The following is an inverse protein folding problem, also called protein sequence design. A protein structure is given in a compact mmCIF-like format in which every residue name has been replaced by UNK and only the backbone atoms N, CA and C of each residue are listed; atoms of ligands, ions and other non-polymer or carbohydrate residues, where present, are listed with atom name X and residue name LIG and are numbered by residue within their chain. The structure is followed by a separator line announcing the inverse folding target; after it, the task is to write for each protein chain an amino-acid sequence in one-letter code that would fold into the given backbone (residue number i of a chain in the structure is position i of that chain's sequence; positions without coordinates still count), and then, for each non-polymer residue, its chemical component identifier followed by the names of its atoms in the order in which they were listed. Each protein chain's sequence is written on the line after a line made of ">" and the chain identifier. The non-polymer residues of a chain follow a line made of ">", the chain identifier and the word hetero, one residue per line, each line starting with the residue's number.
data_IF_893483936589
#
_entry.id   IF_893483936589
#
_cell.length_a   1.000
_cell.length_b   1.000
_cell.length_c   1.000
_cell.angle_alpha   90.00
_cell.angle_beta   90.00
_cell.angle_gamma   90.00
#
_symmetry.space_group_name_H-M   'P 1'
#
loop_
_entity.id
_entity.type
_entity.pdbx_description
1 polymer ?
#
# COMPACT_ATOMS: atom_id res chain seq x y z
N UNK A 1 -2.85 -38.12 33.35
CA UNK A 1 -1.97 -37.75 32.21
C UNK A 1 -0.83 -38.20 31.46
N UNK A 2 0.00 -39.28 31.06
CA UNK A 2 1.15 -39.77 30.71
C UNK A 2 2.25 -39.11 30.20
N UNK A 3 2.92 -38.98 30.94
CA UNK A 3 4.12 -38.03 30.27
C UNK A 3 4.51 -37.91 29.06
N UNK A 4 4.34 -38.93 27.92
CA UNK A 4 4.39 -39.67 27.06
C UNK A 4 3.13 -38.54 25.81
N UNK A 5 1.93 -38.16 26.41
CA UNK A 5 0.92 -37.61 26.33
C UNK A 5 1.06 -36.47 26.11
N UNK A 6 1.37 -35.53 27.35
CA UNK A 6 2.01 -34.25 27.33
C UNK A 6 3.08 -34.24 26.55
N UNK A 7 4.25 -34.94 26.12
CA UNK A 7 5.53 -34.72 25.40
C UNK A 7 4.76 -34.32 23.79
N UNK A 8 4.06 -35.48 23.45
CA UNK A 8 3.02 -35.44 22.15
C UNK A 8 2.04 -34.37 22.40
N UNK A 9 1.71 -33.51 22.87
CA UNK A 9 0.98 -32.49 22.85
C UNK A 9 1.72 -31.21 22.96
N UNK A 10 2.55 -30.97 23.62
CA UNK A 10 3.51 -29.89 23.23
C UNK A 10 4.19 -29.91 22.11
N UNK A 11 4.67 -30.77 22.00
CA UNK A 11 5.09 -31.27 19.93
C UNK A 11 4.23 -30.28 19.22
N UNK A 12 3.02 -30.68 19.51
CA UNK A 12 2.05 -30.45 18.21
C UNK A 12 1.66 -29.10 18.34
N UNK A 13 1.25 -28.49 19.84
CA UNK A 13 1.11 -26.97 20.24
C UNK A 13 2.62 -26.17 19.09
N UNK A 14 3.56 -26.66 19.61
CA UNK A 14 4.65 -26.14 19.42
C UNK A 14 5.06 -25.90 17.72
N UNK A 15 4.77 -27.13 16.92
CA UNK A 15 4.08 -27.39 15.44
C UNK A 15 3.37 -26.34 14.89
N UNK A 16 2.34 -26.54 15.43
CA UNK A 16 1.34 -25.23 15.61
C UNK A 16 1.63 -24.08 15.52
N UNK A 17 2.12 -23.52 16.54
CA UNK A 17 2.37 -22.39 16.72
C UNK A 17 3.84 -21.65 16.08
N UNK A 18 4.92 -22.78 15.51
CA UNK A 18 5.70 -22.38 14.27
C UNK A 18 5.29 -22.35 12.88
N UNK A 19 4.22 -23.02 12.87
CA UNK A 19 3.67 -23.43 11.05
C UNK A 19 2.58 -22.28 11.29
N UNK A 20 2.39 -21.38 12.22
CA UNK A 20 1.22 -19.99 12.57
C UNK A 20 2.09 -19.07 12.20
N UNK A 21 3.29 -18.38 12.44
CA UNK A 21 4.09 -17.74 12.94
C UNK A 21 4.19 -17.01 10.95
N UNK A 22 4.24 -16.45 10.62
CA UNK A 22 5.27 -15.45 9.53
C UNK A 22 6.47 -15.49 9.72
N UNK A 23 7.54 -16.36 9.17
CA UNK A 23 8.56 -16.36 9.50
C UNK A 23 9.17 -14.90 8.44
N UNK A 24 10.06 -13.61 9.07
CA UNK A 24 10.48 -12.54 8.23
C UNK A 24 12.18 -12.38 8.59
N UNK A 25 12.52 -11.88 7.68
CA UNK A 25 14.21 -11.69 7.96
C UNK A 25 14.03 -10.13 7.57
N UNK A 26 15.18 -9.22 7.62
CA UNK A 26 15.40 -8.04 7.52
C UNK A 26 16.21 -7.87 6.34
N UNK A 27 15.87 -7.69 5.01
CA UNK A 27 17.21 -7.33 4.30
C UNK A 27 17.03 -5.62 3.97
N UNK A 28 18.28 -5.66 3.93
CA UNK A 28 18.78 -4.31 3.77
C UNK A 28 19.13 -3.95 2.40
N UNK A 29 18.21 -2.97 1.67
CA UNK A 29 18.47 -2.41 0.48
C UNK A 29 18.40 -0.35 0.22
N UNK A 30 19.30 -0.74 -0.12
CA UNK A 30 19.61 0.85 -0.76
C UNK A 30 19.57 1.91 0.57
N UNK A 31 20.08 1.84 1.74
CA UNK A 31 19.90 1.73 3.10
C UNK A 31 18.57 1.88 3.95
N UNK A 32 17.72 1.10 3.15
CA UNK A 32 16.57 0.90 4.25
C UNK A 32 16.05 -0.87 4.47
N UNK A 33 15.79 -0.88 5.40
CA UNK A 33 14.97 -2.41 5.97
C UNK A 33 14.40 -2.93 5.78
N UNK A 34 13.72 -3.64 5.19
CA UNK A 34 12.38 -4.38 4.41
C UNK A 34 12.26 -5.86 5.38
N UNK A 35 11.47 -5.95 6.07
CA UNK A 35 10.65 -7.15 6.65
C UNK A 35 10.03 -7.99 5.08
N UNK A 36 10.56 -8.78 4.79
CA UNK A 36 9.83 -9.46 3.79
C UNK A 36 10.08 -11.56 4.59
N UNK A 37 9.08 -12.19 3.68
CA UNK A 37 9.09 -13.21 4.00
C UNK A 37 10.51 -14.23 3.84
N UNK A 38 11.21 -14.81 5.01
CA UNK A 38 12.68 -15.87 4.97
C UNK A 38 12.12 -17.14 4.59
N UNK A 39 10.59 -17.62 3.91
CA UNK A 39 10.52 -19.07 3.53
C UNK A 39 11.00 -19.42 2.08
N UNK A 40 11.38 -18.19 1.47
CA UNK A 40 11.10 -18.11 0.28
C UNK A 40 12.65 -17.68 -0.68
N UNK A 41 13.14 -18.75 -1.38
CA UNK A 41 14.48 -18.27 -2.15
C UNK A 41 14.76 -16.85 -2.54
N UNK A 42 13.85 -16.24 -3.05
CA UNK A 42 13.80 -15.12 -3.75
C UNK A 42 13.66 -13.78 -2.57
N UNK A 43 13.39 -13.57 -1.40
CA UNK A 43 12.93 -13.04 -0.14
C UNK A 43 14.25 -11.39 -0.57
N UNK A 44 15.22 -11.47 -1.31
CA UNK A 44 16.08 -10.52 -1.67
C UNK A 44 15.14 -9.37 -3.07
N UNK A 45 14.84 -10.64 -4.03
CA UNK A 45 13.94 -9.96 -5.26
C UNK A 45 12.92 -9.05 -4.55
N UNK A 46 12.07 -9.57 -3.49
CA UNK A 46 11.27 -9.55 -2.84
C UNK A 46 11.23 -7.56 -1.88
N UNK A 47 12.30 -7.95 -1.45
CA UNK A 47 12.73 -6.80 -1.21
C UNK A 47 13.32 -5.78 -1.48
N UNK A 48 13.62 -5.97 -2.96
CA UNK A 48 14.58 -5.38 -3.81
C UNK A 48 12.98 -4.29 -5.02
N UNK A 49 11.77 -5.75 -4.67
CA UNK A 49 10.70 -4.72 -5.68
C UNK A 49 10.04 -3.86 -4.45
N UNK A 50 10.09 -3.88 -3.22
CA UNK A 50 9.17 -2.87 -2.03
C UNK A 50 10.15 -1.75 -2.42
N UNK A 51 11.98 -1.91 -2.29
CA UNK A 51 12.24 -0.81 -2.35
C UNK A 51 12.23 0.50 -3.86
N UNK A 52 12.07 -0.22 -4.93
CA UNK A 52 11.58 0.49 -6.34
C UNK A 52 10.37 0.15 -6.17
N UNK A 53 9.77 0.45 -5.04
CA UNK A 53 7.75 0.79 -5.16
C UNK A 53 8.06 1.83 -4.53
N UNK A 54 8.76 1.91 -3.47
CA UNK A 54 8.71 3.38 -2.52
C UNK A 54 9.78 4.26 -3.23
N UNK A 55 10.66 3.95 -3.82
CA UNK A 55 11.21 5.17 -4.41
C UNK A 55 10.62 5.96 -5.36
N UNK A 56 9.56 5.24 -6.16
CA UNK A 56 8.12 5.90 -6.82
C UNK A 56 7.37 6.77 -5.75
N UNK A 57 7.12 6.05 -4.78
CA UNK A 57 6.31 6.79 -3.81
C UNK A 57 6.44 7.74 -3.50
N UNK A 58 7.60 8.19 -3.16
CA UNK A 58 8.54 9.26 -2.36
C UNK A 58 8.63 10.40 -3.70
N UNK A 59 8.66 9.63 -4.63
CA UNK A 59 8.96 10.93 -6.13
C UNK A 59 7.20 11.46 -5.94
N UNK A 60 6.25 10.30 -5.70
CA UNK A 60 4.71 10.71 -5.90
C UNK A 60 4.51 11.76 -4.90
N UNK A 61 4.74 11.47 -3.61
CA UNK A 61 4.71 12.46 -2.50
C UNK A 61 5.09 13.80 -2.46
N UNK A 62 6.51 13.48 -3.18
CA UNK A 62 7.79 15.10 -3.87
C UNK A 62 6.23 16.02 -4.21
N UNK A 63 5.56 15.31 -5.89
CA UNK A 63 5.14 15.52 -6.50
C UNK A 63 3.47 15.95 -5.80
N UNK A 64 2.85 15.28 -4.73
CA UNK A 64 1.77 15.65 -4.24
C UNK A 64 1.90 17.66 -3.80
N UNK A 65 3.39 16.94 -2.78
CA UNK A 65 3.25 18.04 -1.74
C UNK A 65 3.38 19.64 -2.55
N UNK A 66 4.44 19.37 -3.62
CA UNK A 66 4.69 20.69 -4.47
C UNK A 66 3.18 21.16 -5.06
N UNK A 67 2.40 20.58 -5.88
CA UNK A 67 1.46 21.00 -6.65
C UNK A 67 0.39 21.15 -5.86
N UNK A 68 0.18 20.64 -4.45
CA UNK A 68 -0.89 21.21 -3.36
C UNK A 68 -0.39 21.90 -2.38
N UNK A 69 0.70 22.60 -2.37
CA UNK A 69 1.63 23.83 -1.84
C UNK A 69 1.58 23.21 -0.07
N UNK A 70 1.82 22.00 0.01
CA UNK A 70 1.52 21.63 1.64
C UNK A 70 2.84 21.54 2.17
N UNK A 71 2.28 22.84 3.50
CA UNK A 71 3.58 23.31 4.34
C UNK A 71 4.30 24.39 3.99
N UNK A 72 3.86 24.93 2.74
CA UNK A 72 3.95 26.64 3.10
C UNK A 72 3.10 27.12 3.54
N UNK A 73 4.05 28.48 4.45
CA UNK A 73 3.20 29.45 5.30
C UNK A 73 2.20 30.40 4.84
N UNK A 74 0.90 30.81 5.28
CA UNK A 74 0.20 31.96 5.03
C UNK A 74 0.84 32.84 4.49
N UNK A 75 2.17 33.45 4.45
CA UNK A 75 2.23 34.59 3.55
C UNK A 75 2.72 34.02 2.67
N UNK A 76 3.56 32.73 1.96
CA UNK A 76 4.04 32.27 1.08
C UNK A 76 2.81 32.26 0.12
N UNK A 77 1.89 32.02 0.38
CA UNK A 77 0.83 31.29 0.05
C UNK A 77 -0.54 32.98 -0.60
N UNK A 78 -0.14 33.37 0.70
CA UNK A 78 -1.17 35.03 0.09
C UNK A 78 -0.31 35.58 -0.88
N UNK A 79 0.78 35.71 -1.85
CA UNK A 79 1.04 36.18 -2.60
C UNK A 79 0.52 35.51 -4.05
N UNK A 80 -0.10 34.06 -3.81
CA UNK A 80 -0.83 33.03 -4.65
C UNK A 80 -2.50 33.31 -4.41
N UNK A 81 -3.01 34.46 -5.23
CA UNK A 81 -4.66 34.80 -4.64
C UNK A 81 -5.42 33.77 -5.79
N UNK A 82 -4.73 32.42 -5.72
CA UNK A 82 -5.78 31.68 -7.13
C UNK A 82 -6.34 30.35 -5.91
N UNK A 83 -5.22 29.74 -5.14
CA UNK A 83 -5.50 28.81 -4.24
C UNK A 83 -5.77 28.60 -2.87
N UNK A 84 -7.03 28.55 -2.24
CA UNK A 84 -7.75 28.57 -1.06
C UNK A 84 -6.81 27.62 -0.38
N UNK A 85 -6.68 28.23 1.30
CA UNK A 85 -5.55 27.46 1.68
C UNK A 85 -6.03 26.00 2.63
N UNK A 86 -7.47 25.66 2.17
CA UNK A 86 -8.40 24.81 2.94
C UNK A 86 -9.15 24.01 1.79
N UNK A 87 -8.52 23.64 1.37
CA UNK A 87 -9.68 22.30 0.13
C UNK A 87 -9.33 21.12 0.71
N UNK A 88 -10.19 20.09 -0.01
CA UNK A 88 -10.15 18.90 0.55
C UNK A 88 -9.27 18.16 -0.14
N UNK A 89 -8.35 18.61 -1.42
CA UNK A 89 -7.47 18.04 -1.65
C UNK A 89 -5.73 18.15 -1.09
N UNK A 90 -5.87 19.41 -0.81
CA UNK A 90 -5.39 19.55 0.46
C UNK A 90 -4.87 18.87 1.26
N UNK A 91 -6.30 18.78 2.15
CA UNK A 91 -6.40 17.88 3.66
C UNK A 91 -6.06 16.39 3.19
N UNK A 92 -6.89 15.76 2.05
CA UNK A 92 -6.18 14.43 1.89
C UNK A 92 -4.22 14.61 1.42
N UNK A 93 -3.71 15.34 0.98
CA UNK A 93 -2.80 15.32 0.75
C UNK A 93 -1.63 15.58 1.81
N UNK A 94 -2.23 16.32 2.67
CA UNK A 94 -1.43 16.25 4.19
C UNK A 94 -1.74 14.85 4.73
N UNK A 95 -2.88 14.56 4.52
CA UNK A 95 -3.25 13.18 5.43
C UNK A 95 -2.13 11.91 4.99
N UNK A 96 -2.05 12.13 4.02
CA UNK A 96 -0.85 11.43 3.47
C UNK A 96 0.56 11.21 3.36
N UNK A 97 0.84 12.45 3.60
CA UNK A 97 1.78 13.18 3.67
C UNK A 97 2.68 12.46 5.21
N UNK A 98 1.80 12.89 6.02
CA UNK A 98 1.95 12.52 7.67
C UNK A 98 1.79 11.32 7.99
N UNK A 99 1.13 10.51 7.44
CA UNK A 99 1.01 8.73 7.60
C UNK A 99 1.53 7.90 6.40
N UNK A 100 2.43 8.30 5.73
CA UNK A 100 3.02 7.23 5.03
C UNK A 100 4.39 7.15 6.02
N UNK A 101 4.36 5.72 6.36
CA UNK A 101 5.90 5.62 6.80
C UNK A 101 6.66 4.18 6.05
N UNK A 102 6.98 4.35 5.43
CA UNK A 102 8.01 3.00 4.69
C UNK A 102 8.45 1.94 6.13
N UNK A 103 8.81 2.57 6.98
CA UNK A 103 9.71 1.91 8.03
C UNK A 103 8.79 0.50 8.91
N UNK A 104 7.46 1.05 8.47
CA UNK A 104 6.25 -0.48 9.15
C UNK A 104 5.79 -1.36 8.05
N UNK A 105 6.56 -1.33 6.92
CA UNK A 105 5.64 -2.02 5.89
C UNK A 105 6.34 -3.49 5.91
N UNK A 106 5.68 -4.38 6.30
CA UNK A 106 5.44 -5.78 5.91
C UNK A 106 5.31 -6.75 4.87
N UNK A 107 6.15 -7.48 4.55
CA UNK A 107 5.55 -8.49 3.23
C UNK A 107 4.73 -9.24 4.30
N UNK A 108 3.40 -9.69 3.27
CA UNK A 108 1.95 -10.57 3.45
C UNK A 108 1.96 -11.87 2.99
N UNK A 109 1.63 -12.53 4.04
CA UNK A 109 1.66 -14.01 3.28
C UNK A 109 0.44 -14.38 2.09
N UNK A 110 0.56 -14.68 0.85
CA UNK A 110 -0.19 -14.68 -0.16
C UNK A 110 -1.52 -15.58 0.63
N UNK A 111 -2.76 -15.85 0.16
CA UNK A 111 -4.05 -16.60 0.86
C UNK A 111 -4.50 -16.34 2.13
N UNK A 112 -3.82 -15.46 2.98
CA UNK A 112 -4.12 -15.47 3.88
C UNK A 112 -4.89 -14.42 4.68
N UNK A 113 -6.00 -14.40 5.71
CA UNK A 113 -6.90 -13.39 5.51
C UNK A 113 -6.47 -11.36 5.46
N UNK A 114 -6.85 -11.23 4.42
CA UNK A 114 -6.56 -9.96 3.93
C UNK A 114 -5.16 -10.31 2.68
N UNK A 115 -5.49 -9.49 1.53
CA UNK A 115 -4.20 -9.89 0.71
C UNK A 115 -3.26 -8.58 1.05
N UNK A 116 -3.31 -7.71 1.28
CA UNK A 116 -2.75 -5.97 1.56
C UNK A 116 -3.65 -5.10 2.42
N UNK A 117 -2.94 -4.56 3.48
CA UNK A 117 -3.81 -4.19 4.69
C UNK A 117 -3.40 -3.34 4.85
N UNK A 118 -3.72 -1.80 5.77
CA UNK A 118 -3.28 -0.90 6.16
C UNK A 118 -3.69 -0.71 7.88
N UNK A 119 -3.23 -0.58 8.80
CA UNK A 119 -3.59 -0.44 10.06
C UNK A 119 -3.41 0.85 10.71
N UNK A 120 -5.02 1.47 11.36
CA UNK A 120 -4.85 2.33 12.08
C UNK A 120 -4.37 3.46 11.37
N UNK A 121 -4.27 3.91 9.36
CA UNK A 121 -4.26 4.97 8.89
C UNK A 121 -2.62 5.00 8.83
N UNK A 122 -2.19 3.91 8.78
CA UNK A 122 -0.34 4.19 8.08
C UNK A 122 0.78 3.53 9.34
N UNK A 123 -0.07 3.38 10.36
CA UNK A 123 0.46 2.62 11.79
C UNK A 123 1.44 1.33 11.37
N UNK A 124 0.79 0.33 10.34
CA UNK A 124 1.39 -0.56 10.33
C UNK A 124 0.64 -0.81 8.45
N UNK A 125 1.36 -1.55 7.53
CA UNK A 125 1.13 -1.73 6.39
C UNK A 125 1.55 -3.31 5.89
N UNK A 126 0.66 -3.82 5.50
CA UNK A 126 1.22 -5.11 4.88
C UNK A 126 1.21 -5.63 3.80
N UNK A 127 1.82 -6.14 3.13
CA UNK A 127 1.23 -6.25 1.43
C UNK A 127 2.15 -7.29 1.07
N UNK A 128 1.28 -8.01 0.44
CA UNK A 128 0.97 -9.41 -0.63
C UNK A 128 2.41 -8.97 -1.58
N UNK A 129 3.52 -9.52 -1.83
CA UNK A 129 4.48 -9.52 -3.23
C UNK A 129 4.14 -10.51 -3.94
N UNK A 130 3.72 -11.87 -3.73
CA UNK A 130 3.69 -12.96 -4.32
C UNK A 130 2.46 -13.76 -4.77
N UNK A 131 2.70 -14.15 -5.91
CA UNK A 131 1.54 -15.06 -6.57
C UNK A 131 0.96 -16.17 -5.60
N UNK A 132 -0.15 -16.00 -5.66
CA UNK A 132 -1.06 -17.23 -4.79
C UNK A 132 -0.34 -18.63 -4.95
N UNK A 133 -0.78 -18.88 -6.49
CA UNK A 133 -0.58 -20.32 -6.98
C UNK A 133 1.30 -20.75 -7.02
N UNK A 134 1.84 -19.72 -7.47
CA UNK A 134 3.12 -19.78 -7.52
C UNK A 134 3.96 -19.03 -7.09
N UNK A 135 4.11 -18.93 -5.74
CA UNK A 135 5.00 -18.30 -4.27
C UNK A 135 6.08 -17.85 -4.36
N UNK A 136 7.22 -17.89 -5.43
CA UNK A 136 8.15 -17.81 -6.19
C UNK A 136 8.28 -16.79 -7.31
N UNK A 137 7.08 -16.63 -7.70
CA UNK A 137 6.40 -15.32 -8.33
C UNK A 137 6.09 -14.55 -7.60
N UNK A 138 7.17 -13.28 -8.33
CA UNK A 138 6.89 -12.00 -7.50
C UNK A 138 5.47 -11.46 -8.31
N UNK A 139 4.79 -10.57 -7.72
CA UNK A 139 4.09 -9.73 -8.62
C UNK A 139 4.07 -8.62 -9.52
N UNK A 140 3.54 -7.83 -10.44
CA UNK A 140 3.59 -7.32 -11.36
C UNK A 140 4.21 -5.82 -10.59
N UNK A 141 5.32 -5.39 -11.24
CA UNK A 141 5.78 -3.72 -10.24
C UNK A 141 4.17 -3.07 -10.55
N UNK A 142 3.58 -3.12 -11.46
CA UNK A 142 2.87 -1.74 -11.96
C UNK A 142 1.37 -2.45 -10.91
N UNK A 143 1.05 -3.34 -10.98
CA UNK A 143 0.25 -4.20 -10.10
C UNK A 143 0.00 -3.84 -8.92
N UNK A 144 1.75 -3.93 -8.02
CA UNK A 144 1.89 -3.17 -6.98
C UNK A 144 1.96 -2.01 -6.61
N UNK A 145 2.42 -1.38 -7.79
CA UNK A 145 2.12 0.32 -7.43
C UNK A 145 0.47 0.88 -7.15
N UNK A 146 -0.45 0.20 -8.50
CA UNK A 146 -2.20 0.24 -7.70
C UNK A 146 -2.56 -0.51 -6.56
N UNK A 147 -1.80 -1.41 -6.20
CA UNK A 147 -2.34 -1.06 -4.44
C UNK A 147 -1.00 -0.57 -3.53
N UNK A 148 -0.50 0.12 -4.15
CA UNK A 148 0.14 0.86 -2.92
C UNK A 148 -0.20 1.99 -3.21
N UNK A 149 -0.74 2.52 -3.90
CA UNK A 149 -1.48 3.93 -4.48
C UNK A 149 -3.16 3.50 -3.30
N UNK A 150 -4.09 1.98 -3.40
CA UNK A 150 -5.21 1.86 -2.80
C UNK A 150 -5.04 2.10 -1.28
N UNK A 151 -4.03 1.32 -0.34
CA UNK A 151 -3.38 1.63 0.73
C UNK A 151 -3.08 2.93 1.11
N UNK A 152 -2.52 3.73 0.20
CA UNK A 152 -2.15 5.27 0.49
C UNK A 152 -3.55 5.68 0.58
N UNK A 153 -3.97 5.33 -0.44
CA UNK A 153 -5.50 5.86 0.06
C UNK A 153 -6.75 5.38 1.09
N UNK A 154 -6.36 5.10 1.81
CA UNK A 154 -6.74 4.22 3.21
C UNK A 154 -6.08 5.34 4.37
N UNK A 155 -4.56 5.29 3.97
CA UNK A 155 -4.16 6.90 4.56
C UNK A 155 -4.51 8.00 4.77
N UNK A 156 -4.87 8.56 3.31
CA UNK A 156 -5.33 9.65 2.53
C UNK A 156 -6.86 9.94 3.37
N UNK A 157 -7.52 9.37 3.14
CA UNK A 157 -9.17 8.94 3.83
C UNK A 157 -8.99 9.42 4.98
N UNK A 158 -9.20 10.20 5.43
CA UNK A 158 -8.97 10.83 6.94
C UNK A 158 -10.03 10.90 7.81
N UNK A 159 -11.12 11.24 6.42
CA UNK A 159 -12.50 11.10 7.74
C UNK A 159 -13.62 9.68 7.62
N UNK A 160 -13.04 8.39 6.72
CA UNK A 160 -13.59 7.24 6.27
C UNK A 160 -13.13 6.36 7.14
N UNK A 161 -13.67 5.45 7.26
CA UNK A 161 -12.96 3.87 7.15
C UNK A 161 -13.74 3.01 5.88
N UNK A 162 -12.67 2.02 5.85
CA UNK A 162 -13.13 0.70 4.97
C UNK A 162 -13.36 0.87 3.39
N UNK A 163 -13.77 0.86 2.20
CA UNK A 163 -14.38 0.73 0.91
C UNK A 163 -15.59 1.53 0.47
N UNK A 164 -15.65 2.61 1.46
CA UNK A 164 -16.96 3.09 1.39
C UNK A 164 -16.92 4.01 0.27
N UNK A 165 -18.23 4.84 -0.38
CA UNK A 165 -18.00 5.52 -1.30
C UNK A 165 -16.56 6.44 -0.92
N UNK A 166 -16.72 7.46 0.00
CA UNK A 166 -15.51 8.41 -0.08
C UNK A 166 -13.96 7.88 -0.61
N UNK A 167 -13.90 6.24 0.32
CA UNK A 167 -12.77 5.82 -0.06
C UNK A 167 -12.33 5.82 -1.71
N UNK A 168 -13.41 5.13 -2.55
CA UNK A 168 -13.01 5.27 -4.02
C UNK A 168 -13.02 6.66 -4.72
N UNK A 169 -13.32 7.85 -3.68
CA UNK A 169 -13.06 9.43 -4.46
C UNK A 169 -11.75 9.66 -4.44
N UNK A 170 -11.16 9.47 -2.90
CA UNK A 170 -9.86 9.77 -2.81
C UNK A 170 -8.98 8.65 -3.06
N UNK A 171 -9.01 7.71 -3.98
CA UNK A 171 -8.20 6.63 -4.38
C UNK A 171 -8.16 7.22 -5.80
N UNK A 172 -9.71 7.21 -6.70
CA UNK A 172 -9.59 8.05 -7.82
C UNK A 172 -8.62 8.95 -7.86
N UNK A 173 -8.95 10.27 -7.06
CA UNK A 173 -8.33 10.90 -6.51
C UNK A 173 -6.68 10.99 -6.96
N UNK A 174 -5.95 10.11 -6.10
CA UNK A 174 -4.51 9.47 -5.81
C UNK A 174 -4.47 9.26 -7.18
N UNK A 175 -5.25 7.88 -7.90
CA UNK A 175 -4.96 7.77 -9.12
C UNK A 175 -4.71 8.96 -9.88
N UNK A 176 -5.52 10.07 -10.18
CA UNK A 176 -5.63 10.65 -10.86
C UNK A 176 -3.83 11.58 -11.20
N UNK A 177 -3.78 12.00 -9.40
CA UNK A 177 -2.28 12.33 -9.64
C UNK A 177 -1.05 11.64 -10.01
N UNK A 178 -1.09 10.20 -9.44
CA UNK A 178 -0.04 9.16 -9.64
C UNK A 178 -0.06 9.11 -11.08
N UNK A 179 -1.01 9.29 -12.48
CA UNK A 179 -1.00 9.29 -13.89
C UNK A 179 0.03 10.34 -14.09
N UNK A 180 -0.83 11.48 -13.44
CA UNK A 180 -0.46 12.69 -14.10
C UNK A 180 1.12 13.17 -13.72
N UNK A 181 1.94 12.61 -12.52
CA UNK A 181 3.02 12.29 -11.99
C UNK A 181 3.70 11.40 -12.68
N UNK A 182 3.31 10.71 -13.88
CA UNK A 182 3.93 9.51 -14.67
C UNK A 182 4.50 8.47 -13.37
N UNK A 183 4.08 8.34 -11.99
CA UNK A 183 4.31 7.37 -11.13
C UNK A 183 3.81 5.77 -11.81
N UNK A 184 2.10 6.04 -12.42
CA UNK A 184 1.71 4.89 -12.31
C UNK A 184 1.23 5.21 -13.72
N UNK A 185 1.35 3.93 -15.08
CA UNK A 185 0.36 3.86 -16.23
C UNK A 185 -0.95 3.57 -15.63
N UNK A 186 -1.84 4.42 -16.91
CA UNK A 186 -3.20 4.27 -16.04
C UNK A 186 -3.62 2.62 -16.62
N UNK A 187 -3.87 1.53 -15.98
CA UNK A 187 -4.05 0.19 -16.46
C UNK A 187 -6.14 0.61 -16.25
N UNK A 188 -6.48 -0.45 -17.86
CA UNK A 188 -8.13 -0.65 -17.57
C UNK A 188 -7.86 -1.75 -17.05
N UNK A 189 -8.45 -2.27 -15.66
CA UNK A 189 -8.28 -3.79 -15.36
C UNK A 189 -9.81 -3.99 -15.41
N UNK A 190 -10.51 -3.44 -15.98
CA UNK A 190 -12.64 -3.78 -16.44
C UNK A 190 -11.81 -4.69 -17.89
N UNK A 191 -10.65 -4.17 -18.24
CA UNK A 191 -10.28 -4.82 -20.21
C UNK A 191 -9.45 -5.66 -19.56
N UNK A 192 -8.55 -5.59 -19.02
CA UNK A 192 -7.35 -6.41 -18.67
C UNK A 192 -7.42 -6.72 -16.95
N UNK A 193 -8.21 -7.86 -16.71
CA UNK A 193 -8.49 -8.06 -15.49
C UNK A 193 -6.66 -8.63 -15.28
N UNK A 194 -6.40 -8.74 -13.51
CA UNK A 194 -5.20 -9.37 -13.11
C UNK A 194 -5.27 -10.01 -11.70
N UNK A 195 -4.82 -11.36 -11.69
CA UNK A 195 -4.93 -11.81 -10.40
C UNK A 195 -3.54 -11.13 -9.64
N UNK A 196 -4.10 -10.72 -8.18
CA UNK A 196 -3.06 -9.99 -7.43
C UNK A 196 -3.53 -11.36 -5.84
N UNK A 197 -2.49 -11.78 -5.67
CA UNK A 197 -2.40 -12.54 -4.38
C UNK A 197 -3.52 -13.14 -3.98
N UNK A 198 -4.53 -13.40 -5.33
CA UNK A 198 -5.36 -14.59 -5.08
C UNK A 198 -6.92 -14.07 -5.13
N UNK A 199 -6.61 -12.37 -5.27
CA UNK A 199 -7.58 -11.68 -5.49
C UNK A 199 -7.95 -11.21 -6.93
N UNK A 200 -8.77 -11.38 -8.16
CA UNK A 200 -9.01 -11.04 -8.81
C UNK A 200 -9.12 -9.19 -9.24
N UNK A 201 -8.35 -8.59 -9.17
CA UNK A 201 -8.44 -6.97 -9.96
C UNK A 201 -9.21 -6.76 -10.94
N UNK A 202 -10.22 -6.60 -11.35
CA UNK A 202 -11.17 -6.26 -12.49
C UNK A 202 -11.67 -4.78 -13.14
N UNK A 203 -11.63 -3.94 -11.79
CA UNK A 203 -11.53 -2.54 -11.42
C UNK A 203 -10.59 -1.74 -11.18
N UNK A 204 -10.75 -0.56 -11.51
CA UNK A 204 -9.71 0.84 -11.23
C UNK A 204 -11.16 2.03 -11.66
N UNK A 205 -10.83 2.58 -10.70
CA UNK A 205 -11.89 4.14 -10.20
C UNK A 205 -11.02 4.91 -10.70
N UNK A 206 -10.40 5.43 -11.42
CA UNK A 206 -9.53 6.45 -12.28
C UNK A 206 -10.61 6.16 -13.80
N UNK A 207 -10.83 5.09 -14.22
CA UNK A 207 -11.68 5.18 -15.61
C UNK A 207 -13.06 4.96 -15.19
N UNK A 208 -13.37 5.20 -13.88
CA UNK A 208 -15.14 5.36 -13.15
C UNK A 208 -15.55 6.46 -13.28
N UNK A 209 -16.25 6.89 -14.48
CA UNK A 209 -16.99 8.54 -14.77
C UNK A 209 -18.11 8.37 -13.79
N UNK A 210 -18.72 7.68 -13.07
CA UNK A 210 -19.93 7.75 -12.18
C UNK A 210 -19.53 8.11 -10.56
N UNK A 211 -18.12 8.07 -10.34
CA UNK A 211 -17.30 8.47 -9.01
C UNK A 211 -16.93 10.15 -9.25
N UNK A 212 -17.43 11.02 -8.21
CA UNK A 212 -17.20 12.35 -8.30
C UNK A 212 -15.70 12.54 -8.02
N UNK A 213 -15.41 13.71 -9.08
CA UNK A 213 -13.76 14.18 -8.82
C UNK A 213 -13.74 14.55 -7.20
N UNK A 214 -12.84 14.65 -6.43
CA UNK A 214 -12.31 15.49 -5.19
C UNK A 214 -12.22 17.04 -5.65
N UNK A 215 -13.62 17.91 -5.59
CA UNK A 215 -13.70 19.42 -5.89
C UNK A 215 -12.74 20.10 -5.45
N UNK A 216 -11.97 21.16 -6.26
CA UNK A 216 -11.19 21.89 -5.40
C UNK A 216 -11.69 23.23 -4.26
#
# INVERSE_FOLDING_TARGET
>A
MSLGLLIVLVIIVLAYVYGSTDHRETIRVAGRDWNVLSDYDNAAAAALLLERTHAKMIRFLAYLKDKYHVNETDEEIADCATHPHDTEQRRIVTALLDGYNPDVFYENRPGTNGTSYTINKGSAMYICLRNKINQNKLVDPDMLMYVMLHEASHIANYNGWGHEKRFWEVFKFILQNAVESGTYPPIDYSKRPEDYCGLHVNYNPYFDGALANIDM
#
